data_IF_429660382494
#
_entry.id   IF_429660382494
#
_cell.length_a   1.000
_cell.length_b   1.000
_cell.length_c   1.000
_cell.angle_alpha   90.00
_cell.angle_beta   90.00
_cell.angle_gamma   90.00
#
_symmetry.space_group_name_H-M   'P 1'
#
loop_
_entity.id
_entity.type
_entity.pdbx_description
1 polymer ?
#
# COMPACT_ATOMS: atom_id res chain seq x y z
N UNK A 1 6.61 -0.40 -18.66
CA UNK A 1 5.60 0.19 -18.17
C UNK A 1 5.92 0.26 -16.98
N UNK A 2 5.45 1.57 -16.49
CA UNK A 2 5.47 2.16 -15.18
C UNK A 2 4.39 1.07 -13.95
N UNK A 3 4.92 0.69 -13.10
CA UNK A 3 4.14 -0.56 -11.49
C UNK A 3 3.08 0.82 -11.38
N UNK A 4 1.81 1.15 -11.70
CA UNK A 4 1.02 2.23 -11.15
C UNK A 4 0.04 1.52 -11.08
N UNK A 5 -0.63 0.97 -9.81
CA UNK A 5 -1.27 -0.13 -9.34
C UNK A 5 -2.38 1.20 -9.13
N UNK A 6 -3.56 0.22 -9.44
CA UNK A 6 -5.33 0.95 -9.42
C UNK A 6 -5.61 1.45 -8.23
N UNK A 7 -5.52 3.22 -7.34
CA UNK A 7 -6.18 3.58 -6.24
C UNK A 7 -6.64 2.34 -5.42
N UNK A 8 -8.28 2.32 -6.21
CA UNK A 8 -9.11 1.50 -5.64
C UNK A 8 -9.01 -0.06 -5.63
N UNK A 9 -8.30 -0.30 -6.33
CA UNK A 9 -7.64 -2.13 -5.89
C UNK A 9 -6.82 -1.76 -4.49
N UNK A 10 -5.74 -1.03 -5.06
CA UNK A 10 -4.53 -0.90 -3.73
C UNK A 10 -5.16 -0.96 -2.12
N UNK A 11 -6.48 0.58 -1.78
CA UNK A 11 -7.31 0.82 -0.92
C UNK A 11 -7.67 -0.31 -0.69
N UNK A 12 -8.63 -0.94 -1.37
CA UNK A 12 -9.11 -2.75 -1.15
C UNK A 12 -8.20 -3.01 -0.46
N UNK A 13 -6.97 -3.77 -1.05
CA UNK A 13 -6.17 -4.78 -0.58
C UNK A 13 -5.61 -3.88 0.97
N UNK A 14 -5.09 -3.03 1.12
CA UNK A 14 -4.58 -2.14 2.58
C UNK A 14 -5.99 -2.24 3.36
N UNK A 15 -7.23 -1.87 2.48
CA UNK A 15 -8.16 -2.22 3.86
C UNK A 15 -8.51 -3.22 4.50
N UNK A 16 -8.34 -4.43 3.47
CA UNK A 16 -8.34 -5.53 3.91
C UNK A 16 -7.24 -6.56 5.23
N UNK A 17 -6.22 -5.79 4.82
CA UNK A 17 -5.01 -5.67 5.40
C UNK A 17 -4.68 -7.41 4.62
N UNK A 18 -4.66 -8.01 3.53
CA UNK A 18 -4.53 -8.93 2.78
C UNK A 18 -3.16 -9.02 2.03
N UNK A 19 -2.33 -9.31 2.35
CA UNK A 19 -0.52 -9.96 1.05
C UNK A 19 -0.40 -8.58 1.05
N UNK A 20 -0.09 -7.31 1.62
CA UNK A 20 -0.27 -5.60 1.19
C UNK A 20 1.36 -5.33 2.65
N UNK A 21 1.73 -6.32 3.33
CA UNK A 21 2.82 -5.90 4.36
C UNK A 21 3.71 -5.23 3.09
N UNK A 22 5.19 -4.67 4.23
CA UNK A 22 6.44 -4.47 3.18
C UNK A 22 6.56 -3.82 2.00
N UNK A 23 4.98 -3.32 1.72
CA UNK A 23 4.83 -2.25 0.52
C UNK A 23 5.85 -1.34 0.24
N UNK A 24 6.65 -1.43 -0.80
CA UNK A 24 7.75 -0.76 -0.91
C UNK A 24 7.22 0.12 -2.10
N UNK A 25 7.61 1.46 -2.04
CA UNK A 25 7.43 2.55 -3.61
C UNK A 25 8.21 3.55 -3.71
N UNK A 26 8.00 4.37 -4.70
CA UNK A 26 8.85 5.85 -4.76
C UNK A 26 7.54 6.56 -5.43
N UNK A 27 8.33 7.68 -5.37
CA UNK A 27 7.55 8.83 -6.13
C UNK A 27 8.17 9.40 -7.46
N UNK A 28 7.19 9.04 -8.49
CA UNK A 28 7.97 9.26 -9.93
C UNK A 28 8.29 10.78 -10.28
N UNK A 29 8.21 11.20 -9.07
CA UNK A 29 8.20 13.14 -9.33
C UNK A 29 9.21 13.27 -8.46
N UNK A 30 9.64 12.23 -7.39
CA UNK A 30 11.05 12.58 -6.61
C UNK A 30 12.45 12.09 -7.45
N UNK A 31 13.35 13.21 -7.73
CA UNK A 31 14.77 12.97 -8.50
C UNK A 31 15.41 11.76 -8.09
N UNK A 32 15.39 11.75 -6.45
CA UNK A 32 16.44 10.35 -5.64
C UNK A 32 15.65 9.09 -5.51
N UNK A 33 14.35 8.88 -6.28
CA UNK A 33 13.43 8.10 -5.85
C UNK A 33 13.38 7.25 -4.65
N UNK A 34 13.50 8.26 -3.44
CA UNK A 34 13.63 7.85 -2.75
C UNK A 34 12.54 6.42 -2.06
N UNK A 35 12.50 5.33 -1.51
CA UNK A 35 11.82 3.97 -1.37
C UNK A 35 11.40 4.90 0.07
N UNK A 36 9.66 4.52 0.31
CA UNK A 36 8.89 4.25 0.88
C UNK A 36 8.55 2.87 1.19
N UNK A 37 8.53 2.69 2.62
CA UNK A 37 7.61 1.26 3.28
C UNK A 37 6.36 1.67 4.13
N UNK A 38 4.87 0.77 3.87
CA UNK A 38 4.21 0.81 4.01
C UNK A 38 3.47 -0.66 4.80
N UNK A 39 2.32 -0.76 5.30
CA UNK A 39 2.19 -1.96 5.64
C UNK A 39 0.89 -2.02 6.25
N UNK A 40 0.42 -3.48 6.62
CA UNK A 40 -0.35 -4.12 7.59
C UNK A 40 -0.22 -5.50 8.38
N UNK A 41 -0.14 -4.84 9.74
CA UNK A 41 0.53 -6.10 10.29
C UNK A 41 -1.06 -6.21 11.81
N UNK A 42 -1.72 -6.61 11.52
CA UNK A 42 -3.39 -6.75 12.24
C UNK A 42 -3.17 -7.48 13.45
N UNK A 43 -1.88 -8.19 14.27
CA UNK A 43 -1.31 -8.89 15.03
C UNK A 43 -1.23 -7.36 16.23
N UNK A 44 -0.86 -6.81 15.77
CA UNK A 44 -0.58 -5.34 16.64
C UNK A 44 -1.73 -4.54 16.69
N UNK A 45 -1.72 -3.29 17.93
CA UNK A 45 -2.73 -2.46 18.20
C UNK A 45 -3.35 -2.00 17.25
N UNK A 46 -1.94 -0.77 16.40
CA UNK A 46 -2.14 -0.08 16.12
C UNK A 46 -1.39 -0.76 14.25
N UNK A 47 -2.30 -1.74 13.74
CA UNK A 47 -1.89 -2.50 12.39
C UNK A 47 -1.27 -1.99 11.19
N UNK A 48 -1.62 -0.16 10.73
CA UNK A 48 -1.04 0.20 9.83
C UNK A 48 0.48 0.74 9.88
N UNK A 49 0.98 0.83 8.90
CA UNK A 49 2.39 1.78 9.33
C UNK A 49 2.90 2.27 8.40
N UNK A 50 4.00 3.09 8.64
CA UNK A 50 4.22 3.60 7.32
C UNK A 50 5.91 3.94 7.95
N UNK A 51 7.02 3.15 7.40
CA UNK A 51 8.44 3.75 7.45
C UNK A 51 9.25 2.34 7.61
N UNK A 52 10.46 2.20 7.29
CA UNK A 52 11.52 1.93 7.53
C UNK A 52 12.88 2.34 7.12
N UNK A 53 14.24 2.54 7.90
CA UNK A 53 15.50 2.73 7.63
C UNK A 53 16.11 4.25 7.87
N UNK A 54 15.00 4.84 6.98
CA UNK A 54 15.16 6.57 6.85
C UNK A 54 14.51 7.89 7.01
N UNK A 55 12.55 7.09 7.77
CA UNK A 55 11.88 8.12 8.24
C UNK A 55 12.38 8.09 9.79
N UNK A 56 12.88 9.64 10.07
CA UNK A 56 12.73 10.09 11.47
C UNK A 56 11.43 9.91 12.24
N UNK A 57 10.40 9.00 12.72
CA UNK A 57 9.45 9.26 13.28
C UNK A 57 8.25 8.59 12.32
N UNK A 58 8.63 6.96 12.10
CA UNK A 58 7.89 6.22 11.37
C UNK A 58 6.04 6.54 12.44
N UNK A 59 5.17 5.98 11.65
CA UNK A 59 3.82 6.13 11.45
C UNK A 59 3.13 5.34 11.82
N UNK A 60 2.23 5.05 12.91
CA UNK A 60 1.63 4.16 13.37
C UNK A 60 -0.07 4.36 13.57
N UNK A 61 -0.98 3.58 12.88
CA UNK A 61 -2.66 4.02 12.50
C UNK A 61 -3.30 3.01 12.72
N UNK A 62 -4.61 3.47 13.26
CA UNK A 62 -5.69 2.33 13.30
C UNK A 62 -6.46 1.80 12.45
N UNK A 63 -6.30 2.39 11.15
CA UNK A 63 -7.54 2.30 10.35
C UNK A 63 -6.62 2.61 8.73
N UNK A 64 -6.97 1.82 7.67
CA UNK A 64 -6.08 2.20 6.44
C UNK A 64 -6.56 3.66 6.25
N UNK A 65 -7.79 4.19 6.47
CA UNK A 65 -8.39 5.42 5.74
C UNK A 65 -7.16 6.64 6.60
N UNK A 66 -6.84 6.86 7.95
CA UNK A 66 -6.23 7.38 8.49
C UNK A 66 -4.21 7.16 8.06
N UNK A 67 -4.06 6.09 7.74
CA UNK A 67 -3.03 6.22 7.23
C UNK A 67 -2.94 6.73 5.44
N UNK A 68 -3.89 6.62 4.34
CA UNK A 68 -3.87 7.37 3.42
C UNK A 68 -3.84 8.48 3.41
N UNK A 69 -4.80 9.25 4.51
CA UNK A 69 -4.73 10.87 4.66
C UNK A 69 -4.07 11.47 5.25
N UNK A 70 -3.20 11.06 5.94
CA UNK A 70 -1.88 11.12 6.85
C UNK A 70 -0.89 12.04 5.91
N UNK A 71 -1.06 13.18 6.53
CA UNK A 71 0.25 14.23 5.75
C UNK A 71 1.36 14.15 5.86
N UNK A 72 2.13 13.19 5.64
CA UNK A 72 3.62 12.80 6.34
C UNK A 72 4.56 12.90 5.23
N UNK A 73 4.05 12.62 3.71
CA UNK A 73 5.13 12.79 2.95
C UNK A 73 4.72 14.30 1.87
N UNK A 74 5.64 15.19 2.32
CA UNK A 74 5.94 15.88 2.72
C UNK A 74 4.56 17.81 2.33
N UNK A 75 3.98 17.07 4.16
CA UNK A 75 2.58 17.65 4.13
C UNK A 75 1.81 17.19 2.98
N UNK A 76 1.88 16.72 2.20
CA UNK A 76 0.89 15.85 1.84
C UNK A 76 0.32 14.59 1.98
N UNK A 77 -0.88 13.54 1.44
CA UNK A 77 -1.11 12.56 1.66
C UNK A 77 -0.97 11.22 1.12
N UNK A 78 -0.90 9.95 1.11
CA UNK A 78 -0.53 8.72 0.09
C UNK A 78 -1.84 9.17 -1.09
N UNK A 79 -2.47 9.06 -0.42
CA UNK A 79 -4.44 8.93 -1.54
C UNK A 79 -4.31 10.94 -2.65
N UNK A 80 -3.21 11.59 -2.03
CA UNK A 80 -2.96 13.33 -2.86
C UNK A 80 -1.75 13.04 -3.63
N UNK A 81 -1.01 12.25 -3.96
CA UNK A 81 0.14 11.64 -4.34
C UNK A 81 -0.30 10.25 -5.15
N UNK A 82 -1.25 10.28 -4.84
CA UNK A 82 -1.05 8.01 -6.00
C UNK A 82 -0.70 8.32 -7.01
N UNK A 83 -1.22 9.25 -7.54
CA UNK A 83 -0.95 9.15 -9.24
C UNK A 83 0.40 9.42 -9.31
N UNK A 84 1.56 9.73 -8.51
CA UNK A 84 3.15 9.64 -8.45
C UNK A 84 3.38 8.69 -8.03
N UNK A 85 2.72 7.14 -7.53
CA UNK A 85 3.27 6.21 -6.83
C UNK A 85 3.54 5.45 -7.58
N UNK A 86 5.08 4.93 -7.51
CA UNK A 86 5.28 3.44 -8.20
C UNK A 86 5.99 2.22 -6.73
N UNK A 87 5.03 1.48 -7.59
CA UNK A 87 5.39 -0.47 -6.59
C UNK A 87 6.23 -0.87 -7.16
N UNK A 88 7.46 -0.96 -6.11
CA UNK A 88 8.65 -1.64 -6.27
C UNK A 88 8.33 -3.33 -6.15
N UNK A 89 7.93 -3.53 -4.86
CA UNK A 89 7.34 -5.04 -4.07
C UNK A 89 6.38 -4.26 -3.25
N UNK A 90 5.77 -5.52 -2.82
CA UNK A 90 4.88 -5.93 -2.20
C UNK A 90 5.25 -7.65 -1.17
N UNK A 91 5.29 -7.39 0.06
CA UNK A 91 5.77 -8.96 0.89
C UNK A 91 7.11 -9.06 0.02
N UNK A 92 8.16 -8.43 0.08
CA UNK A 92 8.88 -8.64 -0.43
C UNK A 92 8.92 -9.15 -1.74
N UNK A 93 8.25 -9.36 -2.72
CA UNK A 93 8.28 -9.91 -3.66
C UNK A 93 7.92 -8.87 -4.54
N UNK A 94 8.95 -8.74 -6.07
CA UNK A 94 8.27 -7.69 -7.35
C UNK A 94 6.59 -7.76 -7.49
N UNK A 95 6.50 -6.80 -7.77
CA UNK A 95 5.07 -5.91 -8.48
C UNK A 95 4.21 -7.06 -9.39
N UNK A 96 5.07 -7.23 -10.51
CA UNK A 96 3.46 -8.54 -11.29
C UNK A 96 4.16 -9.59 -10.57
N UNK A 97 5.46 -10.31 -9.56
CA UNK A 97 4.92 -11.32 -9.30
C UNK A 97 4.22 -11.39 -8.38
N UNK A 98 4.26 -10.55 -7.20
CA UNK A 98 2.94 -10.22 -6.50
C UNK A 98 1.47 -10.81 -7.17
N UNK A 99 1.36 -9.55 -7.97
CA UNK A 99 -0.22 -9.42 -8.99
C UNK A 99 -0.53 -10.69 -9.31
N UNK A 100 0.08 -11.59 -9.88
CA UNK A 100 -0.09 -12.87 -10.18
C UNK A 100 0.25 -14.09 -9.48
N UNK A 101 0.76 -13.85 -8.20
CA UNK A 101 0.68 -15.07 -7.27
C UNK A 101 -0.26 -15.23 -5.87
N UNK A 102 -0.22 -13.86 -5.88
CA UNK A 102 -1.49 -13.90 -4.13
C UNK A 102 -2.88 -13.67 -4.59
N UNK A 103 -3.49 -14.05 -3.57
CA UNK A 103 -5.08 -14.32 -3.78
C UNK A 103 -5.06 -12.43 -3.35
N UNK A 104 -6.15 -11.77 -3.97
CA UNK A 104 -6.19 -10.52 -4.49
C UNK A 104 -8.09 -10.23 -3.74
N UNK A 105 -8.28 -9.76 -2.77
CA UNK A 105 -9.45 -8.94 -2.80
C UNK A 105 -10.33 -8.74 -3.54
N UNK A 106 -11.64 -9.40 -3.91
CA UNK A 106 -12.72 -9.45 -4.92
C UNK A 106 -13.23 -7.61 -4.66
N UNK A 107 -13.81 -7.86 -5.74
CA UNK A 107 -14.70 -6.20 -5.81
C UNK A 107 -15.92 -5.88 -5.17
N UNK A 108 -16.31 -7.61 -4.28
CA UNK A 108 -17.79 -8.03 -4.34
C UNK A 108 -18.50 -8.69 -5.10
N UNK A 109 -19.07 -9.61 -4.72
CA UNK A 109 -19.01 -11.40 -4.82
C UNK A 109 -19.40 -11.79 -5.44
N UNK A 110 -18.65 -13.14 -6.04
CA UNK A 110 -19.06 -14.23 -6.80
C UNK A 110 -20.39 -14.62 -6.07
N UNK A 111 -21.85 -13.94 -6.83
CA UNK A 111 -23.16 -14.82 -6.94
C UNK A 111 -23.00 -16.41 -6.72
N UNK A 112 -22.40 -16.73 -5.94
CA UNK A 112 -22.28 -18.40 -6.16
C UNK A 112 -24.18 -18.81 -6.54
N UNK A 113 -24.44 -18.24 -7.35
CA UNK A 113 -25.67 -19.38 -8.65
C UNK A 113 -25.23 -20.56 -8.04
N UNK A 114 -25.65 -21.35 -6.94
CA UNK A 114 -25.85 -22.71 -6.19
C UNK A 114 -27.03 -22.81 -7.43
N UNK A 115 -26.84 -23.81 -9.02
CA UNK A 115 -28.27 -24.20 -9.51
C UNK A 115 -28.04 -25.51 -8.99
#
# INVERSE_FOLDING_TARGET
>A
MKNQMDWEFFFRQLTAGMNIDETCFYFSDDPNEEEHYLGCLPQYDKPYWVGYCDVDGGCEFDTAEELVQAKIFNGKSLKERWSRVVICSIEGLGYEYWLSSFDHVPTEPECNSKS
#
